data_IF_969863380497
#
_entry.id   IF_969863380497
#
_cell.length_a   1.000
_cell.length_b   1.000
_cell.length_c   1.000
_cell.angle_alpha   90.00
_cell.angle_beta   90.00
_cell.angle_gamma   90.00
#
_symmetry.space_group_name_H-M   'P 1'
#
loop_
_entity.id
_entity.type
_entity.pdbx_description
1 polymer ?
#
# COMPACT_ATOMS: atom_id res chain seq x y z
N UNK A 1 -14.10 -46.29 23.13
CA UNK A 1 -14.14 -45.98 21.70
C UNK A 1 -13.31 -44.37 21.19
N UNK A 2 -11.99 -44.47 20.65
CA UNK A 2 -10.85 -43.93 20.57
C UNK A 2 -11.30 -42.29 19.54
N UNK A 3 -11.41 -41.83 19.76
CA UNK A 3 -11.30 -40.27 18.67
C UNK A 3 -10.38 -40.42 17.89
N UNK A 4 -10.50 -40.23 16.40
CA UNK A 4 -9.49 -40.71 15.61
C UNK A 4 -9.23 -38.60 14.47
N UNK A 5 -8.41 -38.59 15.59
CA UNK A 5 -7.60 -37.41 14.69
C UNK A 5 -7.33 -37.45 13.18
N UNK A 6 -8.32 -37.13 12.40
CA UNK A 6 -7.30 -37.42 10.77
C UNK A 6 -6.41 -36.29 10.78
N UNK A 7 -4.86 -37.27 10.51
CA UNK A 7 -4.03 -36.60 9.68
C UNK A 7 -3.98 -36.77 8.18
N UNK A 8 -3.38 -35.65 7.47
CA UNK A 8 -3.29 -35.90 5.99
C UNK A 8 -1.87 -36.79 5.89
N UNK A 9 -1.33 -37.43 5.18
CA UNK A 9 -0.17 -37.94 4.65
C UNK A 9 1.11 -37.12 4.42
N UNK A 10 1.05 -35.43 4.48
CA UNK A 10 2.59 -35.36 4.39
C UNK A 10 3.04 -34.45 6.05
N UNK A 11 2.14 -34.53 6.71
CA UNK A 11 2.55 -33.76 8.16
C UNK A 11 2.86 -32.78 8.50
N UNK A 12 2.42 -31.71 7.12
CA UNK A 12 2.46 -30.41 7.83
C UNK A 12 1.47 -29.98 8.65
N UNK A 13 1.32 -29.19 9.18
CA UNK A 13 0.57 -28.62 10.61
C UNK A 13 -0.32 -27.46 9.24
N UNK A 14 -1.40 -27.44 8.77
CA UNK A 14 -2.40 -26.92 8.35
C UNK A 14 -2.55 -25.57 9.25
N UNK A 15 -1.54 -24.28 9.18
CA UNK A 15 -1.75 -22.82 9.80
C UNK A 15 -3.33 -22.69 9.37
N UNK A 16 -4.03 -22.63 10.56
CA UNK A 16 -6.08 -22.51 10.20
C UNK A 16 -5.19 -20.45 9.94
N UNK A 17 -5.95 -20.28 8.24
CA UNK A 17 -6.01 -18.99 8.04
C UNK A 17 -6.77 -18.37 9.47
N UNK A 18 -6.17 -17.41 9.84
CA UNK A 18 -7.04 -17.34 11.28
C UNK A 18 -7.86 -15.72 9.93
N UNK A 19 -9.38 -15.67 10.01
CA UNK A 19 -9.61 -14.28 9.34
C UNK A 19 -9.55 -13.62 9.84
N UNK A 20 -9.36 -13.33 11.19
CA UNK A 20 -9.38 -12.09 12.35
C UNK A 20 -8.35 -12.14 13.02
N UNK A 21 -7.63 -10.98 13.83
CA UNK A 21 -6.30 -10.75 14.24
C UNK A 21 -6.56 -10.91 15.57
N UNK A 22 -5.30 -11.59 15.78
CA UNK A 22 -5.06 -12.00 17.02
C UNK A 22 -5.11 -10.57 18.33
N UNK A 23 -5.66 -10.58 19.56
CA UNK A 23 -4.69 -9.78 20.24
C UNK A 23 -4.06 -8.79 20.54
N UNK A 24 -2.91 -9.48 20.26
CA UNK A 24 -1.42 -9.31 20.08
C UNK A 24 -1.43 -8.19 18.57
N UNK A 25 -2.06 -8.61 17.66
CA UNK A 25 -2.05 -7.72 16.30
C UNK A 25 -2.70 -6.40 16.19
N UNK A 26 -3.72 -6.35 17.13
CA UNK A 26 -5.06 -5.97 17.35
C UNK A 26 -4.20 -4.62 18.30
N UNK A 27 -3.77 -4.83 19.55
CA UNK A 27 -2.30 -4.52 20.63
C UNK A 27 -1.78 -3.49 20.12
N UNK A 28 -0.83 -3.81 19.01
CA UNK A 28 0.43 -3.60 18.09
C UNK A 28 -0.21 -2.38 17.50
N UNK A 29 -0.67 -2.72 16.46
CA UNK A 29 -1.84 -1.62 15.60
C UNK A 29 -2.23 -0.15 16.31
N UNK A 30 -3.15 -0.75 17.61
CA UNK A 30 -3.56 0.37 18.13
C UNK A 30 -2.29 0.72 19.40
N UNK A 31 -1.05 0.30 19.45
CA UNK A 31 0.11 1.42 20.04
C UNK A 31 0.55 2.25 18.89
N UNK A 32 0.82 1.59 17.81
CA UNK A 32 1.34 2.35 16.94
C UNK A 32 0.60 3.96 16.21
N UNK A 33 -0.70 3.47 16.17
CA UNK A 33 -1.73 4.31 15.58
C UNK A 33 -1.78 5.50 17.16
N UNK A 34 -1.65 5.19 18.26
CA UNK A 34 -1.77 6.13 19.21
C UNK A 34 -0.14 6.89 19.31
N UNK A 35 0.91 6.17 19.23
CA UNK A 35 2.01 6.61 19.04
C UNK A 35 2.02 8.05 17.65
N UNK A 36 1.80 7.60 16.08
CA UNK A 36 1.51 8.72 15.65
C UNK A 36 0.87 9.71 15.87
N UNK A 37 -0.61 9.50 16.27
CA UNK A 37 -1.61 10.52 17.18
C UNK A 37 -0.68 11.56 17.86
N UNK A 38 0.45 11.26 18.79
CA UNK A 38 1.33 12.16 19.50
C UNK A 38 2.31 12.81 18.77
N UNK A 39 3.03 12.23 17.85
CA UNK A 39 3.10 13.59 16.71
C UNK A 39 4.62 12.06 16.40
N UNK A 40 4.46 11.16 16.49
CA UNK A 40 5.72 9.87 16.21
C UNK A 40 5.67 10.15 14.86
N UNK A 41 6.70 10.23 14.22
CA UNK A 41 6.97 10.13 12.10
C UNK A 41 8.05 8.95 11.90
N UNK A 42 7.79 7.46 11.43
CA UNK A 42 8.62 6.92 11.38
C UNK A 42 7.86 6.00 10.34
N UNK A 43 8.49 4.93 9.52
CA UNK A 43 8.26 4.20 8.30
C UNK A 43 7.37 3.04 9.31
N UNK A 44 6.22 2.63 8.69
CA UNK A 44 5.42 2.08 8.94
C UNK A 44 5.52 0.47 8.51
N UNK A 45 6.80 -0.27 7.28
CA UNK A 45 6.98 -1.37 7.26
C UNK A 45 7.26 -2.37 8.22
N UNK A 46 6.49 -3.33 8.87
CA UNK A 46 6.90 -4.20 9.75
C UNK A 46 6.47 -3.92 11.14
N UNK A 47 5.28 -2.47 11.23
CA UNK A 47 5.32 -2.28 12.69
C UNK A 47 4.01 -3.37 13.59
N UNK A 48 3.07 -3.60 12.49
CA UNK A 48 2.32 -4.64 12.43
C UNK A 48 1.80 -5.89 11.78
N UNK A 49 2.48 -6.48 12.26
CA UNK A 49 3.34 -7.97 11.43
C UNK A 49 1.61 -8.49 11.01
N UNK A 50 1.46 -9.21 9.94
CA UNK A 50 -0.03 -9.71 9.96
C UNK A 50 -1.17 -8.94 9.51
N UNK A 51 -0.84 -7.62 9.96
CA UNK A 51 -2.21 -6.88 9.54
C UNK A 51 -1.92 -5.85 8.10
N UNK A 52 -3.63 -5.43 7.82
CA UNK A 52 -3.25 -4.34 6.28
C UNK A 52 -2.96 -3.52 6.48
N UNK A 53 -2.40 -2.44 5.80
CA UNK A 53 -1.74 -1.30 5.97
C UNK A 53 -2.24 -0.80 4.82
N UNK A 54 -2.43 0.39 4.69
CA UNK A 54 -3.55 1.18 3.80
C UNK A 54 -2.89 2.68 2.96
N UNK A 55 -2.67 2.56 1.72
CA UNK A 55 -2.22 3.89 1.34
C UNK A 55 -3.49 5.09 1.48
N UNK A 56 -3.57 6.67 1.94
CA UNK A 56 -4.48 7.36 2.02
C UNK A 56 -4.50 8.28 0.73
N UNK A 57 -5.83 8.51 0.05
CA UNK A 57 -5.99 9.58 -0.83
C UNK A 57 -7.24 10.12 -0.56
N UNK A 58 -7.17 11.33 -0.34
CA UNK A 58 -8.52 12.05 0.38
C UNK A 58 -8.95 13.22 -0.77
N UNK A 59 -9.95 13.93 -1.27
CA UNK A 59 -9.98 14.80 -2.41
C UNK A 59 -11.63 15.35 -1.91
N UNK A 60 -11.67 16.36 -2.24
CA UNK A 60 -12.86 17.46 -2.38
C UNK A 60 -14.31 16.07 -2.41
N UNK A 61 -15.50 16.37 -2.28
CA UNK A 61 -16.43 15.44 -2.56
C UNK A 61 -16.42 15.61 -4.25
N UNK A 62 -16.49 16.96 -4.73
CA UNK A 62 -17.06 16.85 -6.53
C UNK A 62 -15.59 16.18 -6.76
N UNK A 63 -14.87 15.29 -6.67
CA UNK A 63 -13.59 14.75 -7.13
C UNK A 63 -13.98 13.16 -6.78
N UNK A 64 -14.56 13.26 -5.85
CA UNK A 64 -14.56 11.34 -5.24
C UNK A 64 -15.17 10.62 -6.12
N UNK A 65 -16.35 10.59 -7.12
CA UNK A 65 -16.45 9.84 -8.65
C UNK A 65 -15.70 9.83 -9.34
N UNK A 66 -14.62 10.78 -9.71
CA UNK A 66 -13.93 10.32 -10.58
C UNK A 66 -12.76 9.66 -10.01
N UNK A 67 -12.41 9.71 -8.72
CA UNK A 67 -11.25 8.66 -7.87
C UNK A 67 -11.91 7.21 -7.63
N UNK A 68 -13.23 7.11 -7.48
CA UNK A 68 -13.98 5.91 -7.49
C UNK A 68 -13.79 5.20 -8.66
N UNK A 69 -14.02 6.04 -9.84
CA UNK A 69 -14.25 5.17 -11.19
C UNK A 69 -12.78 5.17 -11.90
N UNK A 70 -11.67 5.75 -11.27
CA UNK A 70 -10.61 5.54 -11.57
C UNK A 70 -9.86 4.63 -11.04
N UNK A 71 -10.21 4.13 -9.69
CA UNK A 71 -10.00 2.95 -9.10
C UNK A 71 -10.74 1.82 -9.46
N UNK A 72 -11.63 1.94 -9.85
CA UNK A 72 -12.78 0.67 -10.37
C UNK A 72 -11.17 0.51 -11.73
N UNK A 73 -11.50 1.31 -12.71
CA UNK A 73 -10.76 1.50 -13.73
C UNK A 73 -9.32 0.44 -13.98
N UNK A 74 -9.00 1.03 -12.49
CA UNK A 74 -7.44 0.67 -12.15
C UNK A 74 -7.23 -0.11 -10.91
N UNK A 75 -7.94 -1.61 -10.48
CA UNK A 75 -7.93 -2.06 -9.54
C UNK A 75 -6.79 -2.71 -9.16
N UNK A 76 -5.70 -3.12 -10.51
CA UNK A 76 -4.38 -3.32 -9.07
C UNK A 76 -3.86 -2.51 -9.12
N UNK A 77 -3.21 -0.78 -9.41
CA UNK A 77 -2.49 0.12 -8.77
C UNK A 77 -3.36 0.82 -7.73
N UNK A 78 -5.12 0.79 -7.73
CA UNK A 78 -5.87 1.51 -6.78
C UNK A 78 -6.76 0.42 -6.06
N UNK A 79 -6.54 -0.80 -5.41
CA UNK A 79 -7.37 -1.59 -5.30
C UNK A 79 -8.21 -0.63 -3.80
N UNK A 80 -9.56 -0.24 -3.77
CA UNK A 80 -10.13 0.42 -3.01
C UNK A 80 -10.73 -1.17 -1.74
N UNK A 81 -10.13 -0.89 -0.25
CA UNK A 81 -10.63 -1.28 0.75
C UNK A 81 -11.48 -0.81 1.65
N UNK A 82 -11.60 0.57 1.45
CA UNK A 82 -12.44 1.48 2.34
C UNK A 82 -12.90 3.07 1.29
N UNK A 83 -13.76 3.10 1.87
CA UNK A 83 -14.41 4.50 1.15
C UNK A 83 -14.93 5.05 2.38
N UNK A 84 -14.69 6.19 2.76
CA UNK A 84 -15.56 7.17 4.13
C UNK A 84 -16.45 8.11 3.39
N UNK A 85 -17.35 8.23 3.77
CA UNK A 85 -18.61 9.27 3.30
C UNK A 85 -17.74 10.89 3.73
N UNK A 86 -18.12 11.78 3.24
CA UNK A 86 -17.93 13.32 3.10
C UNK A 86 -17.25 14.22 4.21
N UNK A 87 -16.56 14.03 4.69
CA UNK A 87 -16.58 14.97 5.99
C UNK A 87 -15.86 13.67 7.24
N UNK A 88 -16.28 12.16 6.70
CA UNK A 88 -15.74 11.14 7.36
C UNK A 88 -14.63 11.24 7.97
N UNK A 89 -13.59 10.76 9.07
CA UNK A 89 -12.65 10.76 9.50
C UNK A 89 -12.23 9.34 9.91
N UNK A 90 -13.28 8.66 10.18
CA UNK A 90 -13.18 7.32 10.91
C UNK A 90 -13.79 5.95 9.76
N UNK A 91 -12.78 4.69 9.21
CA UNK A 91 -12.80 4.01 8.47
C UNK A 91 -13.12 2.50 9.37
N UNK A 92 -13.93 2.19 8.75
CA UNK A 92 -14.38 0.68 9.14
C UNK A 92 -13.38 -0.29 9.89
N UNK A 93 -12.06 -0.24 9.05
CA UNK A 93 -11.00 -0.82 9.18
C UNK A 93 -10.34 -0.87 10.27
N UNK A 94 -10.49 0.10 11.02
CA UNK A 94 -10.04 0.58 12.53
C UNK A 94 -11.07 1.34 13.22
N UNK A 95 -12.45 1.33 13.61
CA UNK A 95 -13.25 2.20 14.05
C UNK A 95 -12.88 2.90 15.32
N UNK A 96 -11.79 2.78 16.05
CA UNK A 96 -11.32 3.90 16.92
C UNK A 96 -10.66 4.89 16.73
N UNK A 97 -9.75 4.50 15.03
CA UNK A 97 -9.02 5.76 14.78
C UNK A 97 -9.38 6.57 14.18
N UNK A 98 -8.07 7.85 13.90
CA UNK A 98 -8.48 9.14 13.20
C UNK A 98 -7.29 9.36 11.70
N UNK A 99 -8.04 9.17 11.05
CA UNK A 99 -7.25 9.27 9.78
C UNK A 99 -6.93 10.60 9.80
N UNK A 100 -6.95 11.43 10.07
CA UNK A 100 -6.54 12.60 10.55
C UNK A 100 -4.61 12.70 11.78
N UNK A 101 -4.53 11.68 12.71
CA UNK A 101 -4.10 12.15 13.47
C UNK A 101 -3.04 10.28 13.46
N UNK A 102 -3.43 9.65 13.12
CA UNK A 102 -3.32 8.01 12.88
C UNK A 102 -2.11 7.68 12.10
N UNK A 103 -1.98 8.30 11.19
CA UNK A 103 -0.91 7.90 10.19
C UNK A 103 0.24 8.86 10.52
N UNK A 104 1.56 8.62 10.11
CA UNK A 104 2.67 9.65 10.72
C UNK A 104 3.20 10.21 9.83
N UNK A 105 2.59 10.54 8.83
CA UNK A 105 3.00 11.65 7.69
C UNK A 105 2.45 11.48 6.51
N UNK A 106 2.06 12.77 6.25
CA UNK A 106 0.88 13.40 4.91
C UNK A 106 1.42 14.14 4.02
N UNK A 107 0.84 13.94 2.84
CA UNK A 107 0.85 15.03 2.22
C UNK A 107 0.03 15.94 1.08
N UNK A 108 0.32 17.35 1.76
CA UNK A 108 -1.07 18.08 0.82
C UNK A 108 -0.58 18.54 -0.64
N UNK A 109 -1.55 18.39 -1.57
CA UNK A 109 -1.60 18.50 -2.98
C UNK A 109 -2.21 19.74 -3.65
N UNK A 110 -1.53 20.52 -4.25
CA UNK A 110 -2.43 21.64 -4.33
C UNK A 110 -2.15 22.16 -6.05
N UNK A 111 -3.08 22.26 -7.19
CA UNK A 111 -3.50 22.22 -8.29
C UNK A 111 -2.03 21.04 -8.78
N UNK A 112 -2.29 19.57 -8.26
CA UNK A 112 -1.22 18.99 -8.87
C UNK A 112 -0.10 19.11 -8.36
N UNK A 113 0.24 19.49 -7.25
CA UNK A 113 1.84 20.33 -7.00
C UNK A 113 1.79 20.17 -5.23
N UNK A 114 2.56 19.24 -4.96
CA UNK A 114 2.80 18.98 -3.17
C UNK A 114 3.60 20.26 -2.70
N UNK A 115 2.71 20.91 -1.94
CA UNK A 115 2.59 21.97 -1.17
C UNK A 115 3.23 22.10 0.32
N UNK A 116 3.08 20.47 1.07
CA UNK A 116 3.16 20.61 2.33
C UNK A 116 3.69 19.39 2.52
N UNK A 117 4.30 19.11 3.85
CA UNK A 117 4.12 17.47 4.53
C UNK A 117 3.95 17.43 6.10
N UNK A 118 2.88 16.90 6.40
CA UNK A 118 2.54 17.04 7.94
C UNK A 118 2.79 15.58 8.35
N UNK A 119 2.54 15.93 10.14
CA UNK A 119 2.16 15.47 10.78
C UNK A 119 1.26 15.13 11.43
N UNK A 120 0.16 15.98 11.47
CA UNK A 120 -0.91 15.81 11.95
C UNK A 120 -2.20 17.02 10.19
N UNK A 121 -3.02 16.35 10.25
CA UNK A 121 -3.53 16.50 9.02
C UNK A 121 -5.18 17.00 9.14
N UNK A 122 -5.41 17.35 10.40
CA UNK A 122 -6.68 17.97 10.94
C UNK A 122 -6.62 19.15 10.20
N UNK A 123 -5.79 20.08 9.79
CA UNK A 123 -6.11 21.48 9.51
C UNK A 123 -6.69 21.24 8.05
N UNK A 124 -6.02 20.28 7.11
CA UNK A 124 -6.67 20.14 6.00
C UNK A 124 -8.25 19.62 5.79
N UNK A 125 -8.72 18.70 7.01
CA UNK A 125 -10.03 18.90 7.11
C UNK A 125 -10.85 20.30 7.36
N UNK A 126 -10.41 20.76 8.28
CA UNK A 126 -10.97 22.42 8.70
C UNK A 126 -11.33 22.57 7.46
N UNK A 127 -9.75 23.02 6.24
CA UNK A 127 -10.11 23.85 5.03
C UNK A 127 -10.91 22.77 4.02
N UNK A 128 -11.31 21.79 4.48
CA UNK A 128 -11.85 20.68 3.57
C UNK A 128 -13.18 20.37 3.91
N UNK A 129 -14.12 20.43 4.46
CA UNK A 129 -14.77 20.03 5.87
C UNK A 129 -15.82 18.62 5.01
N UNK A 130 -15.67 18.71 3.75
CA UNK A 130 -16.01 17.69 2.56
C UNK A 130 -15.48 16.19 2.34
N UNK A 131 -14.06 16.29 2.38
CA UNK A 131 -13.10 15.39 1.96
C UNK A 131 -13.85 14.01 2.28
N UNK A 132 -13.56 13.26 0.83
CA UNK A 132 -14.02 11.43 0.74
C UNK A 132 -12.55 11.12 0.98
N UNK A 133 -12.64 10.25 1.61
CA UNK A 133 -11.09 9.69 1.32
C UNK A 133 -11.44 7.94 1.27
N UNK A 134 -10.28 7.73 0.45
CA UNK A 134 -10.24 5.93 0.14
C UNK A 134 -8.67 5.56 0.65
N UNK A 135 -8.75 4.39 1.28
CA UNK A 135 -7.98 3.52 1.77
C UNK A 135 -7.91 2.50 0.66
N UNK A 136 -6.55 2.75 0.25
CA UNK A 136 -6.12 1.64 -0.97
C UNK A 136 -5.43 0.71 -0.51
N UNK A 137 -5.24 -0.59 -0.55
CA UNK A 137 -4.78 -1.47 -0.32
C UNK A 137 -3.13 -1.47 -1.11
N UNK A 138 -2.10 -1.83 0.00
CA UNK A 138 -0.58 -1.55 -0.10
C UNK A 138 0.26 -2.90 -0.36
N UNK A 139 1.58 -3.07 -0.73
CA UNK A 139 2.16 -4.20 -1.08
C UNK A 139 2.79 -4.53 0.15
N UNK A 140 2.79 -3.93 1.15
CA UNK A 140 3.31 -4.16 2.49
C UNK A 140 2.38 -5.70 2.66
N UNK A 141 1.48 -6.11 2.69
CA UNK A 141 0.26 -7.44 2.88
C UNK A 141 1.36 -8.69 2.33
N UNK A 142 1.71 -8.67 1.41
CA UNK A 142 2.27 -9.31 0.02
C UNK A 142 3.92 -9.96 1.03
N UNK A 143 4.43 -8.59 1.61
CA UNK A 143 5.97 -8.65 2.19
C UNK A 143 5.88 -9.34 3.09
N UNK A 144 4.70 -9.68 3.76
CA UNK A 144 4.67 -10.68 4.70
C UNK A 144 4.87 -12.22 4.49
N UNK A 145 4.08 -12.31 3.71
CA UNK A 145 3.93 -14.01 2.70
C UNK A 145 5.60 -13.98 2.11
N UNK A 146 5.98 -13.11 1.82
CA UNK A 146 7.40 -13.09 1.17
C UNK A 146 8.59 -13.86 2.21
N UNK A 147 8.34 -12.82 3.73
CA UNK A 147 9.41 -13.13 4.67
C UNK A 147 8.91 -14.03 5.13
N UNK A 148 7.94 -14.55 5.41
CA UNK A 148 7.53 -16.29 5.95
C UNK A 148 7.71 -17.07 5.28
N UNK A 149 8.44 -17.16 3.56
CA UNK A 149 8.77 -17.55 2.62
C UNK A 149 9.96 -18.02 2.47
N UNK A 150 10.62 -17.04 3.34
CA UNK A 150 12.16 -17.18 3.16
C UNK A 150 12.74 -15.62 2.12
N UNK A 151 12.22 -15.17 1.61
CA UNK A 151 12.20 -14.22 0.33
C UNK A 151 12.64 -12.53 0.80
N UNK A 152 13.92 -12.51 1.17
CA UNK A 152 14.37 -11.21 1.43
C UNK A 152 13.69 -10.20 0.88
N UNK A 153 13.00 -8.90 1.58
CA UNK A 153 12.94 -7.61 1.53
C UNK A 153 13.89 -6.43 1.81
N UNK A 154 14.62 -6.48 0.43
CA UNK A 154 15.76 -5.52 0.74
C UNK A 154 15.90 -4.46 0.88
N UNK A 155 14.69 -3.41 0.96
CA UNK A 155 14.57 -2.55 1.34
C UNK A 155 14.63 -2.28 2.81
N UNK A 156 13.75 -3.33 3.36
CA UNK A 156 13.77 -3.44 4.64
C UNK A 156 14.76 -3.45 5.41
N UNK A 157 15.82 -4.75 4.87
CA UNK A 157 16.90 -5.16 5.42
C UNK A 157 17.84 -3.58 5.60
N UNK A 158 18.42 -2.98 4.56
CA UNK A 158 18.65 -1.84 4.27
C UNK A 158 18.15 -0.87 5.50
N UNK A 159 16.83 -0.48 6.08
CA UNK A 159 16.34 0.45 6.59
C UNK A 159 15.96 1.71 5.55
N UNK A 160 15.08 1.47 4.34
CA UNK A 160 15.16 1.96 3.22
C UNK A 160 13.67 2.05 2.67
N UNK A 161 13.59 3.29 2.35
CA UNK A 161 12.08 3.44 0.99
C UNK A 161 12.14 2.37 0.20
N UNK A 162 11.33 1.41 -0.15
CA UNK A 162 11.20 1.09 -1.74
C UNK A 162 11.10 1.87 -3.02
N UNK A 163 11.80 1.18 -3.74
CA UNK A 163 12.33 2.22 -5.15
C UNK A 163 10.61 1.79 -5.75
N UNK A 164 10.28 3.56 -6.14
CA UNK A 164 9.31 3.11 -7.13
C UNK A 164 9.30 4.40 -8.30
N UNK A 165 9.11 3.33 -9.52
CA UNK A 165 9.21 4.39 -10.56
C UNK A 165 8.02 4.51 -11.45
N UNK A 166 7.63 5.99 -12.21
CA UNK A 166 6.51 6.29 -13.30
C UNK A 166 7.22 5.32 -14.69
N UNK A 167 6.04 4.66 -14.67
CA UNK A 167 6.39 4.22 -15.94
C UNK A 167 5.82 4.46 -17.42
N UNK A 168 6.13 4.28 -18.30
CA UNK A 168 5.21 4.55 -19.41
C UNK A 168 4.05 4.27 -20.12
N UNK A 169 3.78 3.23 -19.08
CA UNK A 169 2.09 2.59 -19.31
C UNK A 169 0.78 3.40 -18.42
N UNK A 170 0.66 4.43 -19.40
CA UNK A 170 -0.64 5.18 -18.26
C UNK A 170 -1.75 4.03 -18.20
N UNK A 171 -2.21 4.71 -17.15
CA UNK A 171 -3.89 4.18 -16.30
C UNK A 171 -4.60 4.10 -17.17
N UNK A 172 -5.74 3.81 -17.10
CA UNK A 172 -7.49 4.08 -17.57
C UNK A 172 -7.72 5.12 -17.27
N UNK A 173 -8.12 6.16 -17.93
CA UNK A 173 -8.56 7.44 -17.78
C UNK A 173 -10.19 7.05 -16.76
N UNK A 174 -10.47 8.15 -16.19
CA UNK A 174 -11.87 8.43 -15.51
C UNK A 174 -12.57 9.82 -15.13
N UNK A 175 -12.92 10.36 -16.02
CA UNK A 175 -13.75 11.82 -16.04
C UNK A 175 -12.20 12.70 -15.74
N UNK A 176 -11.92 13.50 -14.62
CA UNK A 176 -11.10 14.64 -14.66
C UNK A 176 -9.42 13.63 -14.72
N UNK A 177 -9.59 12.53 -13.77
CA UNK A 177 -8.47 11.56 -13.43
C UNK A 177 -7.40 10.92 -14.50
N UNK A 178 -6.28 11.39 -14.86
CA UNK A 178 -5.80 10.73 -15.77
C UNK A 178 -4.17 10.54 -14.99
N UNK A 179 -3.19 9.44 -15.06
CA UNK A 179 -1.44 9.37 -14.85
C UNK A 179 -1.15 8.27 -15.42
N UNK A 180 -0.06 7.94 -15.35
CA UNK A 180 0.90 6.73 -15.07
C UNK A 180 0.64 5.68 -14.17
N UNK A 181 0.97 4.91 -14.30
CA UNK A 181 1.20 3.56 -13.38
C UNK A 181 2.50 3.80 -12.92
N UNK A 182 2.83 3.73 -11.56
CA UNK A 182 3.69 3.76 -10.38
C UNK A 182 3.57 2.42 -10.03
N UNK A 183 4.70 1.84 -10.37
CA UNK A 183 5.14 0.86 -9.65
C UNK A 183 6.23 0.70 -8.64
N UNK A 184 6.62 -0.09 -7.99
CA UNK A 184 7.56 -0.58 -6.73
C UNK A 184 8.40 -1.59 -7.27
N UNK A 185 9.33 -1.67 -6.86
CA UNK A 185 10.52 -2.51 -7.32
C UNK A 185 11.20 -3.28 -6.08
N UNK A 186 11.35 -4.69 -6.14
CA UNK A 186 12.34 -5.25 -5.33
C UNK A 186 12.84 -6.61 -6.13
N UNK A 187 13.84 -6.60 -5.27
CA UNK A 187 15.16 -7.71 -6.48
C UNK A 187 14.74 -8.98 -5.33
N UNK A 188 14.88 -9.98 -6.22
CA UNK A 188 14.40 -10.97 -5.93
C UNK A 188 15.45 -12.33 -6.47
N UNK A 189 15.90 -12.96 -6.00
CA UNK A 189 16.72 -14.12 -6.46
C UNK A 189 16.17 -15.10 -7.50
N UNK A 190 16.77 -15.08 -8.73
CA UNK A 190 16.19 -15.55 -9.73
C UNK A 190 15.62 -16.99 -9.78
N UNK A 191 16.03 -18.06 -8.83
CA UNK A 191 15.14 -19.08 -8.58
C UNK A 191 13.87 -18.84 -7.85
N UNK A 192 14.02 -18.03 -7.20
CA UNK A 192 12.57 -16.81 -6.06
C UNK A 192 11.60 -16.68 -6.65
N UNK A 193 12.10 -16.01 -7.97
CA UNK A 193 10.82 -15.49 -8.96
C UNK A 193 9.82 -15.97 -9.23
N UNK A 194 9.32 -17.09 -9.28
CA UNK A 194 7.94 -18.46 -9.47
C UNK A 194 7.49 -18.07 -8.13
N UNK A 195 8.18 -18.17 -6.93
CA UNK A 195 7.67 -17.98 -5.67
C UNK A 195 6.91 -16.76 -5.37
N UNK A 196 7.50 -15.51 -5.61
CA UNK A 196 7.67 -14.06 -5.26
C UNK A 196 6.24 -13.55 -6.14
N UNK A 197 6.02 -14.48 -7.36
CA UNK A 197 4.23 -14.46 -8.23
C UNK A 197 3.71 -14.86 -7.82
N UNK A 198 3.53 -16.33 -7.18
CA UNK A 198 2.45 -17.56 -6.75
C UNK A 198 1.82 -16.33 -5.23
N UNK A 199 3.18 -16.16 -4.69
CA UNK A 199 2.21 -15.67 -3.06
C UNK A 199 1.99 -14.37 -3.09
N UNK A 200 2.31 -13.44 -3.91
CA UNK A 200 2.05 -12.01 -4.00
C UNK A 200 0.42 -12.00 -4.89
N UNK A 201 0.55 -12.78 -5.79
CA UNK A 201 -0.81 -13.12 -6.74
C UNK A 201 -2.24 -14.11 -5.77
N UNK A 202 -1.63 -14.42 -4.73
CA UNK A 202 -3.05 -15.02 -3.70
C UNK A 202 -3.62 -13.42 -2.84
N UNK A 203 -3.57 -12.31 -3.36
CA UNK A 203 -3.64 -11.53 -2.67
C UNK A 203 -4.40 -10.40 -4.08
N UNK A 204 -5.13 -10.64 -4.52
CA UNK A 204 -5.78 -9.38 -5.81
C UNK A 204 -6.05 -8.06 -5.17
N UNK A 205 -6.75 -8.05 -4.00
CA UNK A 205 -7.54 -7.08 -3.21
C UNK A 205 -6.38 -6.29 -2.63
N UNK A 206 -4.70 -6.52 -2.51
CA UNK A 206 -3.96 -5.12 -2.44
C UNK A 206 -2.74 -5.71 -3.63
N UNK A 207 -2.61 -5.17 -4.85
CA UNK A 207 -2.37 -5.11 -5.79
C UNK A 207 -2.22 -6.64 -6.75
N UNK A 208 -1.88 -7.45 -5.55
CA UNK A 208 -1.60 -8.96 -6.39
C UNK A 208 -0.81 -9.19 -6.83
N UNK A 209 -0.14 -10.17 -8.23
CA UNK A 209 0.91 -10.28 -8.57
C UNK A 209 1.43 -9.36 -9.61
N UNK A 210 3.02 -9.40 -9.70
CA UNK A 210 3.52 -8.63 -10.66
C UNK A 210 3.29 -8.19 -11.31
N UNK A 211 3.67 -6.89 -12.18
CA UNK A 211 2.88 -6.19 -13.40
C UNK A 211 3.65 -6.13 -14.18
N UNK A 212 5.28 -6.42 -13.81
CA UNK A 212 6.32 -6.74 -14.87
C UNK A 212 7.68 -7.48 -13.84
N UNK A 213 8.15 -8.48 -14.82
CA UNK A 213 10.04 -8.85 -14.27
C UNK A 213 10.56 -8.84 -15.52
N UNK A 214 12.20 -8.44 -14.63
CA UNK A 214 12.70 -8.50 -15.45
C UNK A 214 13.28 -6.93 -16.06
N UNK A 215 13.86 -7.32 -17.79
CA UNK A 215 14.24 -5.69 -18.18
C UNK A 215 13.14 -4.77 -17.82
N UNK A 216 13.56 -3.39 -17.02
CA UNK A 216 13.10 -2.10 -16.51
C UNK A 216 12.28 -0.91 -17.84
N UNK A 217 14.13 -1.65 -18.98
CA UNK A 217 13.10 -0.63 -20.28
C UNK A 217 12.13 -0.63 -21.26
N UNK A 218 11.63 -2.53 -20.72
CA UNK A 218 9.83 -2.13 -21.03
C UNK A 218 9.22 -1.40 -20.66
N UNK A 219 8.92 -0.77 -19.55
CA UNK A 219 7.95 -0.54 -18.42
C UNK A 219 8.78 1.29 -18.60
N UNK A 220 9.80 1.98 -19.84
CA UNK A 220 10.41 3.16 -19.31
C UNK A 220 11.05 3.44 -18.47
N UNK A 221 11.58 2.70 -17.94
CA UNK A 221 11.98 2.92 -16.30
C UNK A 221 13.84 2.49 -17.01
N UNK A 222 14.23 3.92 -16.90
CA UNK A 222 15.61 3.90 -17.89
C UNK A 222 17.16 3.85 -16.56
N UNK A 223 17.25 3.69 -15.44
CA UNK A 223 18.27 4.44 -14.37
C UNK A 223 17.34 3.53 -13.28
N UNK A 224 17.64 2.59 -12.53
CA UNK A 224 17.29 1.54 -11.20
C UNK A 224 17.47 2.73 -10.21
N UNK A 225 18.78 3.26 -10.29
CA UNK A 225 19.69 3.86 -9.50
C UNK A 225 18.44 5.55 -9.04
N UNK A 226 17.81 5.81 -10.17
CA UNK A 226 16.87 7.26 -9.86
C UNK A 226 15.69 6.56 -9.80
N UNK A 227 15.32 6.66 -8.53
CA UNK A 227 13.52 6.60 -8.47
C UNK A 227 12.81 7.53 -8.36
N UNK A 228 11.82 7.99 -9.29
CA UNK A 228 11.05 8.89 -8.82
C UNK A 228 10.07 8.95 -7.17
N UNK A 229 10.28 8.26 -6.45
CA UNK A 229 10.07 7.61 -4.97
C UNK A 229 10.94 7.10 -4.23
N UNK A 230 10.90 7.11 -3.14
CA UNK A 230 11.64 6.26 -2.01
C UNK A 230 13.11 6.27 -2.35
N UNK A 231 14.15 5.24 -2.21
CA UNK A 231 15.53 5.14 -2.08
C UNK A 231 15.65 4.17 -3.28
N UNK A 232 17.05 4.56 -3.84
CA UNK A 232 17.84 3.43 -4.40
C UNK A 232 17.99 2.28 -4.36
N UNK A 233 17.57 1.55 -5.09
CA UNK A 233 17.73 -0.03 -4.86
C UNK A 233 19.21 -0.73 -4.96
N UNK A 234 19.87 -1.84 -3.72
CA UNK A 234 20.80 -2.25 -3.90
C UNK A 234 20.45 -3.98 -4.54
N UNK A 235 21.28 -4.45 -5.61
CA UNK A 235 20.60 -5.43 -6.81
C UNK A 235 21.67 -5.89 -6.37
N UNK A 236 22.03 -7.51 -5.80
CA UNK A 236 23.17 -8.63 -5.95
C UNK A 236 23.13 -9.16 -7.06
N UNK A 237 24.21 -9.73 -7.11
CA UNK A 237 24.42 -10.22 -9.04
C UNK A 237 23.29 -11.83 -8.62
N UNK A 238 22.57 -12.33 -9.62
CA UNK A 238 21.96 -13.07 -9.73
C UNK A 238 20.35 -13.24 -8.93
N UNK A 239 20.13 -11.74 -8.40
CA UNK A 239 18.48 -11.08 -8.67
C UNK A 239 17.73 -10.53 -9.73
N UNK A 240 17.10 -10.51 -10.14
CA UNK A 240 16.23 -10.34 -10.75
C UNK A 240 15.05 -8.89 -10.43
N UNK A 241 14.99 -7.80 -11.16
CA UNK A 241 14.01 -6.83 -10.60
C UNK A 241 12.66 -7.09 -10.80
N UNK A 242 11.57 -7.64 -9.67
CA UNK A 242 10.61 -7.40 -9.91
C UNK A 242 9.41 -6.48 -9.71
N UNK A 243 8.20 -6.38 -10.33
CA UNK A 243 7.76 -4.75 -10.47
C UNK A 243 6.34 -4.72 -10.23
N UNK A 244 6.03 -4.38 -8.94
CA UNK A 244 4.38 -3.91 -8.59
C UNK A 244 3.75 -3.37 -9.12
N UNK A 245 2.46 -3.35 -9.22
CA UNK A 245 1.25 -1.91 -9.23
C UNK A 245 2.16 -0.99 -8.05
N UNK A 246 1.77 -0.15 -7.48
CA UNK A 246 1.79 0.53 -6.02
C UNK A 246 0.92 1.62 -6.39
N UNK A 247 0.72 1.51 -4.54
CA UNK A 247 -0.52 2.60 -4.39
C UNK A 247 -0.57 4.04 -4.22
N UNK A 248 1.11 4.27 -5.26
CA UNK A 248 1.14 6.01 -5.47
C UNK A 248 0.98 5.81 -6.57
N UNK A 249 0.46 5.30 -7.49
CA UNK A 249 -0.29 5.52 -8.80
C UNK A 249 -1.85 6.66 -8.27
N UNK A 250 -2.21 6.60 -7.15
CA UNK A 250 -3.02 8.07 -7.27
C UNK A 250 -2.11 9.36 -7.27
N UNK A 251 -1.44 9.53 -6.49
CA UNK A 251 -0.19 10.45 -6.29
C UNK A 251 0.26 10.96 -7.80
N UNK A 252 0.55 9.95 -8.67
CA UNK A 252 0.63 10.46 -10.20
C UNK A 252 -0.40 10.63 -11.02
N UNK A 253 -1.33 10.09 -10.39
CA UNK A 253 -3.18 10.99 -10.97
C UNK A 253 -3.07 12.03 -10.66
N UNK A 254 -3.47 12.45 -9.61
CA UNK A 254 -2.93 14.03 -8.99
C UNK A 254 -2.04 14.82 -9.54
N UNK A 255 -0.99 14.55 -9.68
CA UNK A 255 0.34 15.31 -10.31
C UNK A 255 -0.17 15.75 -11.87
N UNK A 256 -0.80 14.44 -12.31
CA UNK A 256 -1.15 15.02 -14.38
C UNK A 256 -2.65 15.74 -14.34
N UNK A 257 -3.07 15.42 -13.89
CA UNK A 257 -4.69 15.21 -13.67
C UNK A 257 -5.24 17.19 -12.95
N UNK A 258 -4.20 17.75 -11.74
CA UNK A 258 -4.52 18.88 -11.19
C UNK A 258 -5.60 18.97 -10.22
N UNK A 259 -6.18 18.09 -9.48
CA UNK A 259 -7.12 18.74 -8.52
C UNK A 259 -6.64 19.94 -7.92
N UNK A 260 -7.96 20.69 -7.33
CA UNK A 260 -7.59 22.16 -6.78
C UNK A 260 -6.98 21.75 -5.13
N UNK A 261 -7.49 20.52 -4.51
CA UNK A 261 -6.65 19.70 -3.18
C UNK A 261 -6.56 18.36 -3.50
N UNK A 262 -5.82 17.96 -2.76
CA UNK A 262 -5.97 16.72 -2.25
C UNK A 262 -4.57 16.26 -1.32
N UNK A 263 -5.14 15.34 -0.43
CA UNK A 263 -4.25 14.78 0.81
C UNK A 263 -3.79 13.50 0.13
N UNK A 264 -2.35 13.17 0.68
CA UNK A 264 -2.75 11.67 0.72
C UNK A 264 -1.68 11.26 1.62
N UNK A 265 -1.12 10.36 2.17
CA UNK A 265 0.11 9.70 3.43
C UNK A 265 1.29 10.04 2.36
N UNK A 266 2.20 10.06 2.95
CA UNK A 266 3.63 10.33 2.56
C UNK A 266 4.47 8.61 2.58
N UNK A 267 5.04 8.67 1.04
CA UNK A 267 5.41 7.21 0.97
C UNK A 267 6.02 6.33 2.17
N UNK A 268 5.84 5.11 2.34
CA UNK A 268 6.52 4.50 3.72
C UNK A 268 5.66 4.71 5.09
N UNK A 269 5.08 5.88 5.11
CA UNK A 269 3.88 6.03 6.27
C UNK A 269 2.64 5.65 6.22
N UNK A 270 2.16 4.58 6.25
CA UNK A 270 1.17 3.96 6.13
C UNK A 270 -0.54 4.35 7.06
N UNK A 271 -1.58 4.25 6.72
CA UNK A 271 -2.67 3.75 7.77
C UNK A 271 -1.95 2.30 7.96
N UNK A 272 -2.43 2.22 9.27
CA UNK A 272 -2.43 0.62 10.06
C UNK A 272 -3.71 0.28 10.39
N UNK A 273 -4.21 -0.89 9.63
CA UNK A 273 -5.86 -1.02 9.81
C UNK A 273 -5.74 -2.35 11.00
N UNK A 274 -6.88 -2.74 11.76
CA UNK A 274 -6.98 -4.16 12.70
C UNK A 274 -7.44 -5.14 11.72
N UNK A 275 -7.89 -4.93 9.88
CA UNK A 275 -7.89 -6.49 9.41
C UNK A 275 -6.53 -6.79 9.37
N UNK A 276 -7.16 -8.19 9.58
CA UNK A 276 -5.80 -9.19 9.23
C UNK A 276 -5.82 -9.50 7.49
N UNK A 277 -4.05 -9.12 6.93
CA UNK A 277 -3.56 -9.50 5.67
C UNK A 277 -4.52 -11.21 5.28
N UNK A 278 -4.98 -12.06 6.23
CA UNK A 278 -5.55 -13.10 5.92
C UNK A 278 -7.24 -13.04 5.08
N UNK A 279 -7.61 -12.00 5.61
CA UNK A 279 -8.98 -11.41 5.32
C UNK A 279 -8.77 -11.02 3.55
N UNK A 280 -7.84 -10.86 3.05
CA UNK A 280 -7.24 -10.70 1.74
C UNK A 280 -7.22 -11.74 0.63
N UNK A 281 -6.68 -12.95 1.14
CA UNK A 281 -6.49 -13.74 0.74
C UNK A 281 -7.54 -14.65 -0.41
N UNK A 282 -7.36 -14.83 -2.18
CA UNK A 282 -8.20 -15.72 -2.49
C UNK A 282 -7.67 -17.18 -2.95
#
# INVERSE_FOLDING_TARGET
MSAHEGRDPDGQATTASHTTATPEQLAAARTARLAYRAGTVEPTSGVAHGLVQANLIAVPADWADDVLLFAQRNPRPCPVLDVLDAGSMRSRLAPDADLRTDIPAYRVWRDGVLTDELDDASAAWEEHPDLVSFLIGCSFTFEAGLVDAGIEIRHRTLGRNVPMYRTSRACSPAGRLRGDLVVSMRPIPAERVADAVRISGRYPAVHGAPVHVGDPASLGVRDLAAPEFGDAPEIEPGEVPVFWACGVTPQSAIMASKPPFALTHAPGHMFITDVPNAAYLA
#
